data_IF_931336120011
#
_entry.id   IF_931336120011
#
_cell.length_a   1.000
_cell.length_b   1.000
_cell.length_c   1.000
_cell.angle_alpha   90.00
_cell.angle_beta   90.00
_cell.angle_gamma   90.00
#
_symmetry.space_group_name_H-M   'P 1'
#
loop_
_entity.id
_entity.type
_entity.pdbx_description
1 polymer ?
#
# COMPACT_ATOMS: atom_id res chain seq x y z
N UNK A 1 21.75 1.56 29.45
CA UNK A 1 20.23 2.28 28.95
C UNK A 1 20.70 3.15 27.86
N UNK A 2 19.67 3.12 26.44
CA UNK A 2 19.82 4.08 25.95
C UNK A 2 18.86 5.01 26.67
N UNK A 3 19.19 6.52 26.21
CA UNK A 3 18.62 7.39 26.38
C UNK A 3 17.24 7.17 25.89
N UNK A 4 15.94 7.66 25.86
CA UNK A 4 14.88 7.66 25.29
C UNK A 4 14.71 9.09 24.85
N UNK A 5 15.08 9.26 23.51
CA UNK A 5 14.73 10.77 23.04
C UNK A 5 12.95 11.42 23.09
N UNK A 6 13.12 12.56 23.55
CA UNK A 6 11.99 13.02 23.55
C UNK A 6 11.08 13.07 21.69
N UNK A 7 9.71 12.38 22.23
CA UNK A 7 8.89 12.56 20.42
C UNK A 7 9.07 13.98 20.07
N UNK A 8 9.32 14.13 18.87
CA UNK A 8 9.05 15.15 18.16
C UNK A 8 7.73 15.49 17.67
N UNK A 9 7.48 16.34 17.23
CA UNK A 9 5.92 16.87 16.00
C UNK A 9 6.06 17.18 15.12
N UNK A 10 5.22 16.43 14.15
CA UNK A 10 5.37 17.37 12.98
C UNK A 10 3.67 17.54 12.47
N UNK A 11 3.11 18.69 12.07
CA UNK A 11 1.60 18.85 11.38
C UNK A 11 1.46 18.63 10.44
N UNK A 12 0.73 17.46 10.85
CA UNK A 12 0.17 16.47 9.01
C UNK A 12 -0.82 16.16 9.76
N UNK A 13 -2.29 16.12 9.15
CA UNK A 13 -3.76 15.66 9.59
C UNK A 13 -3.88 14.72 8.43
N UNK A 14 -4.78 13.91 9.14
CA UNK A 14 -4.98 12.48 8.57
C UNK A 14 -5.31 11.74 7.11
N UNK A 15 -6.12 13.65 6.77
CA UNK A 15 -6.23 13.25 5.33
C UNK A 15 -5.15 13.35 4.75
N UNK A 16 -3.79 13.76 4.76
CA UNK A 16 -2.60 14.02 4.00
C UNK A 16 -2.04 13.09 4.67
N UNK A 17 -1.88 12.15 5.82
CA UNK A 17 -1.16 11.10 6.30
C UNK A 17 -2.17 10.05 7.46
N UNK A 18 -2.48 9.03 7.01
CA UNK A 18 -2.61 8.10 7.80
C UNK A 18 -1.55 7.06 7.92
N UNK A 19 -0.59 6.89 8.98
CA UNK A 19 0.16 6.14 8.85
C UNK A 19 -0.59 4.36 9.41
N UNK A 20 -1.17 4.12 10.19
CA UNK A 20 -2.19 3.18 10.54
C UNK A 20 -2.68 2.55 8.77
N UNK A 21 -2.88 3.25 7.82
CA UNK A 21 -3.21 2.62 6.47
C UNK A 21 -2.08 2.69 5.72
N UNK A 22 -1.36 3.87 5.55
CA UNK A 22 -0.06 3.63 4.66
C UNK A 22 1.28 2.70 4.82
N UNK A 23 1.33 2.14 6.12
CA UNK A 23 2.09 1.20 7.04
C UNK A 23 1.83 -0.20 6.46
N UNK A 24 0.27 -0.02 6.45
CA UNK A 24 -0.32 -1.34 6.34
C UNK A 24 -0.90 -2.02 4.75
N UNK A 25 -0.61 -1.07 3.82
CA UNK A 25 -1.22 -1.72 2.84
C UNK A 25 0.20 -2.08 1.67
N UNK A 26 1.00 -3.34 2.24
CA UNK A 26 1.82 -4.05 1.40
C UNK A 26 2.69 -2.89 0.52
N UNK A 27 2.72 -1.42 1.04
CA UNK A 27 4.32 -0.78 0.74
C UNK A 27 5.56 -1.10 0.85
N UNK A 28 5.43 -0.92 2.26
CA UNK A 28 6.63 -1.35 3.22
C UNK A 28 6.44 -2.71 3.72
N UNK A 29 7.79 -3.50 4.07
CA UNK A 29 7.30 -4.52 5.03
C UNK A 29 8.28 -4.80 6.42
N UNK A 30 8.93 -3.28 6.88
CA UNK A 30 9.71 -3.24 7.73
C UNK A 30 9.08 -3.07 9.04
N UNK A 31 8.27 -2.39 9.28
CA UNK A 31 7.32 -1.70 9.89
C UNK A 31 6.32 -2.33 10.91
N UNK A 32 6.79 -2.42 12.14
CA UNK A 32 6.54 -3.12 13.21
C UNK A 32 5.55 -2.54 14.37
N UNK A 33 4.36 -2.87 15.28
CA UNK A 33 3.71 -2.42 15.93
C UNK A 33 4.58 -3.57 17.52
N UNK A 34 5.44 -2.94 17.56
CA UNK A 34 6.06 -3.36 18.92
C UNK A 34 5.67 -3.26 20.42
N UNK A 35 5.37 -1.89 20.42
CA UNK A 35 4.47 -1.35 21.34
C UNK A 35 2.80 -0.70 21.30
N UNK A 36 1.94 -0.84 21.50
CA UNK A 36 0.57 -0.51 21.11
C UNK A 36 0.44 0.99 20.54
N UNK A 37 -0.02 1.08 19.33
CA UNK A 37 -0.26 2.16 18.51
C UNK A 37 0.97 2.91 18.26
N UNK A 38 2.45 2.28 18.56
CA UNK A 38 3.47 2.88 18.06
C UNK A 38 4.23 2.16 17.13
N UNK A 39 4.63 2.78 16.00
CA UNK A 39 5.07 2.33 14.68
C UNK A 39 6.97 2.17 14.51
N UNK A 40 7.37 1.06 14.50
CA UNK A 40 8.90 1.13 14.90
C UNK A 40 9.50 0.26 13.34
N UNK A 41 10.44 0.75 12.95
CA UNK A 41 11.68 0.20 12.09
C UNK A 41 13.00 0.54 12.10
N UNK A 42 14.25 0.22 11.63
CA UNK A 42 15.38 0.74 11.04
C UNK A 42 15.10 1.59 10.14
N UNK A 43 15.95 2.53 10.19
CA UNK A 43 16.12 2.96 8.29
C UNK A 43 17.54 3.95 9.19
N UNK A 44 18.62 3.89 7.48
CA UNK A 44 19.76 4.65 7.37
C UNK A 44 20.30 4.90 9.12
N UNK A 45 20.92 3.87 9.17
CA UNK A 45 21.27 3.94 10.55
C UNK A 45 20.88 4.45 11.98
N UNK A 46 19.31 4.35 11.66
CA UNK A 46 18.52 4.85 12.92
C UNK A 46 17.40 3.71 13.62
N UNK A 47 16.88 3.43 14.88
CA UNK A 47 15.46 2.74 15.04
C UNK A 47 14.70 4.29 14.76
N UNK A 48 13.53 4.05 13.99
CA UNK A 48 12.71 4.99 13.97
C UNK A 48 11.32 5.08 15.01
N UNK A 49 10.87 4.81 15.27
CA UNK A 49 9.50 5.64 15.80
C UNK A 49 8.52 6.48 16.05
N UNK A 50 6.81 6.06 15.35
CA UNK A 50 6.03 6.60 14.96
C UNK A 50 4.69 6.53 15.29
N UNK A 51 3.92 7.27 16.46
CA UNK A 51 2.97 7.46 16.35
C UNK A 51 1.77 8.75 16.00
N UNK A 52 0.70 8.24 15.24
CA UNK A 52 -0.01 9.59 15.10
C UNK A 52 -1.28 10.10 15.68
N UNK A 53 -1.62 11.05 16.10
CA UNK A 53 -3.06 11.99 16.32
C UNK A 53 -3.74 12.06 15.23
N UNK A 54 -4.84 13.29 15.42
CA UNK A 54 -5.62 13.70 14.26
C UNK A 54 -4.88 14.74 13.60
N UNK A 55 -3.74 15.68 13.78
CA UNK A 55 -3.47 16.43 13.67
C UNK A 55 -1.84 16.44 13.08
N UNK A 56 -1.06 15.74 13.94
CA UNK A 56 0.05 15.68 14.40
C UNK A 56 0.67 13.93 13.67
N UNK A 57 2.12 14.25 13.12
CA UNK A 57 2.40 12.61 13.06
C UNK A 57 4.18 13.48 13.87
N UNK A 58 3.98 12.13 15.71
CA UNK A 58 4.92 11.84 16.24
C UNK A 58 5.92 11.21 15.96
N UNK A 59 7.19 11.42 16.29
CA UNK A 59 8.65 10.74 15.49
C UNK A 59 9.23 10.78 16.62
N UNK A 60 9.90 9.67 16.69
CA UNK A 60 11.35 9.57 17.51
C UNK A 60 12.67 8.58 16.47
N UNK A 61 13.96 9.25 16.73
CA UNK A 61 15.11 8.59 16.44
C UNK A 61 15.71 8.37 17.69
N UNK A 62 16.12 7.42 17.63
CA UNK A 62 17.64 6.69 18.43
C UNK A 62 18.31 6.06 17.58
N UNK A 63 19.87 6.48 17.94
CA UNK A 63 21.13 6.34 17.03
C UNK A 63 21.36 5.19 17.76
N UNK A 64 22.37 4.60 17.08
CA UNK A 64 23.27 3.56 18.30
C UNK A 64 24.34 4.29 18.98
N UNK A 65 24.16 3.67 19.85
CA UNK A 65 25.26 4.45 21.45
C UNK A 65 26.87 4.35 20.61
N UNK A 66 27.68 3.62 19.69
CA UNK A 66 28.40 3.53 18.82
C UNK A 66 28.62 4.02 17.55
N UNK A 67 29.06 4.96 17.02
CA UNK A 67 29.80 4.66 15.55
C UNK A 67 30.22 3.58 15.18
N UNK A 68 29.94 2.98 14.60
CA UNK A 68 31.49 1.49 14.02
C UNK A 68 32.39 2.36 13.17
N UNK A 69 33.46 1.72 13.89
CA UNK A 69 34.91 2.52 13.32
C UNK A 69 34.85 2.28 11.95
N UNK A 70 34.33 3.46 11.06
CA UNK A 70 34.77 3.79 10.22
C UNK A 70 35.61 4.84 9.38
N UNK A 71 36.95 4.96 9.18
CA UNK A 71 38.06 5.77 8.80
C UNK A 71 37.87 6.34 7.40
N UNK A 72 38.20 8.16 7.75
CA UNK A 72 38.18 9.24 8.43
C UNK A 72 37.32 9.71 7.94
N UNK A 73 36.17 10.37 8.64
CA UNK A 73 35.51 12.09 9.01
C UNK A 73 35.86 12.96 7.27
N UNK A 74 34.75 12.28 6.82
CA UNK A 74 34.47 14.21 5.87
C UNK A 74 33.40 14.76 6.26
N UNK A 75 33.80 16.09 7.21
CA UNK A 75 32.70 16.70 7.76
C UNK A 75 31.02 16.26 8.50
N UNK A 76 31.15 16.29 10.08
CA UNK A 76 30.55 16.54 10.77
C UNK A 76 29.51 17.23 10.58
N UNK A 77 28.64 17.20 9.83
CA UNK A 77 27.29 18.00 9.89
C UNK A 77 26.62 17.52 11.31
N UNK A 78 26.93 18.33 12.83
CA UNK A 78 26.00 17.81 13.40
C UNK A 78 24.67 18.03 14.05
N UNK A 79 23.85 18.13 12.89
CA UNK A 79 22.44 18.31 12.41
C UNK A 79 21.82 17.10 12.50
N UNK A 80 20.88 16.66 13.35
CA UNK A 80 19.94 15.62 13.18
C UNK A 80 18.81 15.75 12.05
N UNK A 81 19.22 14.76 10.67
CA UNK A 81 18.68 15.11 9.27
C UNK A 81 17.57 14.69 9.70
N UNK A 82 17.07 13.97 11.16
CA UNK A 82 15.89 12.86 10.68
C UNK A 82 14.24 13.23 10.23
N UNK A 83 14.07 14.54 10.53
CA UNK A 83 12.87 15.53 9.97
C UNK A 83 12.56 15.56 8.35
N UNK A 84 14.36 15.64 8.04
CA UNK A 84 14.51 15.52 6.58
C UNK A 84 13.61 13.81 5.75
N UNK A 85 14.69 13.26 6.40
CA UNK A 85 14.51 11.75 6.31
C UNK A 85 12.99 11.27 6.59
N UNK A 86 12.06 11.60 7.65
CA UNK A 86 10.34 11.54 7.65
C UNK A 86 9.60 12.42 6.67
N UNK A 87 10.42 13.39 6.31
CA UNK A 87 9.35 13.96 5.22
C UNK A 87 9.68 13.66 4.01
N UNK A 88 10.87 12.97 3.59
CA UNK A 88 11.13 12.19 2.32
C UNK A 88 10.42 10.99 2.38
N UNK A 89 10.57 10.17 3.38
CA UNK A 89 10.14 8.41 3.41
C UNK A 89 8.48 8.67 3.23
N UNK A 90 7.94 9.60 4.02
CA UNK A 90 6.46 9.88 3.79
C UNK A 90 6.21 10.70 2.57
N UNK A 91 7.19 10.83 1.68
CA UNK A 91 6.63 11.63 0.71
C UNK A 91 5.73 13.16 0.92
N UNK A 92 6.17 13.76 1.68
CA UNK A 92 5.40 15.15 2.03
C UNK A 92 4.98 16.20 1.65
N UNK A 93 5.85 16.49 0.44
CA UNK A 93 5.64 17.65 -0.58
C UNK A 93 4.63 17.72 -1.40
N UNK A 94 3.95 16.70 -2.05
CA UNK A 94 2.88 17.01 -3.18
C UNK A 94 1.88 17.27 -1.99
N UNK A 95 1.07 17.99 -2.21
CA UNK A 95 -0.77 17.89 -1.98
C UNK A 95 -1.44 16.82 -1.81
N UNK A 96 -1.80 15.78 -0.81
CA UNK A 96 -2.61 14.81 -1.34
C UNK A 96 -3.77 14.79 -1.58
N UNK A 97 -4.36 15.97 -0.21
CA UNK A 97 -6.18 16.47 -0.61
C UNK A 97 -6.12 16.82 -2.21
N UNK A 98 -5.10 18.04 -2.65
CA UNK A 98 -5.47 18.22 -4.29
C UNK A 98 -5.31 16.89 -5.38
N UNK A 99 -4.44 16.01 -5.13
CA UNK A 99 -4.23 14.80 -5.62
C UNK A 99 -5.64 14.04 -5.38
N UNK A 100 -6.41 13.94 -4.35
CA UNK A 100 -7.60 13.13 -4.45
C UNK A 100 -8.50 14.03 -5.11
N UNK A 101 -8.29 15.26 -5.10
CA UNK A 101 -9.55 16.29 -5.83
C UNK A 101 -9.66 16.17 -7.00
N UNK A 102 -8.31 15.94 -7.67
CA UNK A 102 -8.02 15.62 -9.32
C UNK A 102 -8.37 14.14 -9.90
N UNK A 103 -8.01 13.02 -8.74
CA UNK A 103 -8.48 11.87 -9.35
C UNK A 103 -9.90 11.10 -9.38
N UNK A 104 -10.41 12.04 -8.14
CA UNK A 104 -11.91 11.81 -7.97
C UNK A 104 -12.70 13.06 -9.24
N UNK A 105 -12.08 13.92 -9.75
CA UNK A 105 -12.19 14.60 -10.96
C UNK A 105 -12.67 13.72 -12.16
N UNK A 106 -11.73 13.04 -12.24
CA UNK A 106 -11.03 12.37 -13.32
C UNK A 106 -12.23 10.82 -13.52
N UNK A 107 -12.28 10.26 -12.07
CA UNK A 107 -13.04 9.00 -12.33
C UNK A 107 -13.92 8.64 -11.12
N UNK A 108 -15.18 8.14 -11.51
CA UNK A 108 -16.14 7.77 -10.53
C UNK A 108 -16.25 7.36 -9.96
N UNK A 109 -15.12 5.71 -10.01
CA UNK A 109 -15.06 4.86 -8.85
C UNK A 109 -14.32 4.95 -8.35
N UNK A 110 -12.92 6.30 -8.38
CA UNK A 110 -12.40 6.64 -7.43
C UNK A 110 -12.86 7.52 -6.26
N UNK A 111 -13.42 8.23 -6.85
CA UNK A 111 -14.70 9.33 -6.15
C UNK A 111 -15.65 8.95 -5.33
N UNK A 112 -16.23 7.32 -5.20
CA UNK A 112 -16.90 6.77 -4.59
C UNK A 112 -16.39 6.20 -3.31
N UNK A 113 -14.83 6.00 -3.28
CA UNK A 113 -14.08 4.90 -2.36
C UNK A 113 -13.36 5.45 -1.84
N UNK A 114 -12.32 6.84 -2.32
CA UNK A 114 -11.69 7.51 -1.79
C UNK A 114 -11.57 8.18 -0.57
N UNK A 115 -13.09 9.04 -0.25
CA UNK A 115 -13.45 9.17 1.09
C UNK A 115 -13.04 8.33 2.45
N UNK A 116 -13.39 6.98 2.18
CA UNK A 116 -12.91 6.18 3.44
C UNK A 116 -11.72 5.76 3.26
N UNK A 117 -10.76 6.40 2.79
CA UNK A 117 -9.21 6.11 2.68
C UNK A 117 -8.39 7.02 2.43
N UNK A 118 -8.23 8.54 2.92
CA UNK A 118 -8.07 9.57 2.71
C UNK A 118 -6.35 9.23 3.65
N UNK A 119 -5.46 10.20 3.19
CA UNK A 119 -4.30 9.56 4.04
C UNK A 119 -3.15 8.48 3.54
N UNK A 120 -3.55 8.27 2.59
CA UNK A 120 -2.57 7.03 1.88
C UNK A 120 -1.59 7.79 0.98
N UNK A 121 -0.60 7.54 1.07
CA UNK A 121 0.54 7.86 0.66
C UNK A 121 1.57 7.11 -0.33
N UNK A 122 2.43 7.01 -1.29
CA UNK A 122 3.27 6.43 -1.93
C UNK A 122 4.20 6.41 -1.05
N UNK A 123 5.25 5.69 -0.11
CA UNK A 123 6.35 5.99 1.00
C UNK A 123 7.75 5.73 -0.28
N UNK A 124 8.62 6.60 -0.04
CA UNK A 124 9.99 7.11 -0.99
C UNK A 124 10.78 6.04 -0.12
N UNK A 125 10.80 4.61 -0.36
CA UNK A 125 11.54 3.59 -0.07
C UNK A 125 13.15 3.87 -0.54
N UNK A 126 14.06 3.13 -0.19
CA UNK A 126 15.12 2.51 -0.35
C UNK A 126 14.77 1.72 -1.76
N UNK A 127 15.34 2.17 -2.80
CA UNK A 127 15.49 1.02 -3.82
C UNK A 127 15.62 -0.42 -3.90
N UNK A 128 16.49 -0.63 -3.53
CA UNK A 128 17.50 -1.83 -3.09
C UNK A 128 16.18 -2.90 -1.71
N UNK A 129 16.47 -2.26 -0.71
CA UNK A 129 14.81 -2.55 0.19
C UNK A 129 13.97 -2.87 -0.42
N UNK A 130 13.06 -2.00 -1.49
CA UNK A 130 11.81 -2.27 -2.42
C UNK A 130 12.51 -3.29 -3.33
N UNK A 131 13.22 -3.06 -3.80
CA UNK A 131 13.54 -4.57 -4.76
C UNK A 131 13.38 -5.91 -4.01
N UNK A 132 14.36 -6.14 -3.04
CA UNK A 132 13.85 -7.80 -1.84
C UNK A 132 12.82 -7.66 -1.74
N UNK A 133 12.20 -6.50 -1.21
CA UNK A 133 10.96 -6.64 -0.20
C UNK A 133 9.97 -7.24 -1.25
N UNK A 134 9.76 -6.23 -2.96
CA UNK A 134 8.75 -7.20 -3.87
C UNK A 134 9.28 -8.40 -4.24
N UNK A 135 10.84 -8.43 -4.46
CA UNK A 135 11.05 -10.08 -4.89
C UNK A 135 9.97 -11.88 -3.84
N UNK A 136 10.40 -11.04 -2.71
CA UNK A 136 9.43 -11.60 -1.56
C UNK A 136 7.92 -11.82 -1.76
N UNK A 137 7.17 -11.03 -2.11
CA UNK A 137 6.02 -10.44 -2.45
C UNK A 137 5.58 -11.16 -3.30
N UNK A 138 6.32 -12.18 -4.83
CA UNK A 138 5.79 -12.85 -5.58
C UNK A 138 5.01 -13.91 -5.14
N UNK A 139 3.69 -13.94 -5.52
CA UNK A 139 3.14 -15.16 -5.04
C UNK A 139 3.05 -15.54 -3.58
N UNK A 140 2.65 -14.51 -2.48
CA UNK A 140 2.94 -14.44 -1.40
C UNK A 140 1.86 -13.26 -0.46
N UNK A 141 1.60 -13.37 0.34
CA UNK A 141 0.76 -12.52 1.77
C UNK A 141 1.47 -11.59 2.59
N UNK A 142 0.79 -10.20 2.61
CA UNK A 142 1.63 -9.44 3.23
C UNK A 142 2.33 -9.79 4.76
N UNK A 143 1.82 -10.49 5.36
CA UNK A 143 2.42 -10.66 6.71
C UNK A 143 3.32 -12.09 6.83
N UNK A 144 3.58 -12.75 5.79
CA UNK A 144 4.56 -13.70 5.64
C UNK A 144 5.62 -12.39 4.49
N UNK A 145 5.49 -11.53 3.85
CA UNK A 145 6.22 -10.79 3.51
C UNK A 145 7.62 -10.45 4.45
N UNK A 146 6.50 -9.67 5.18
CA UNK A 146 6.94 -8.69 6.39
C UNK A 146 7.72 -9.97 7.25
N UNK A 147 7.52 -11.01 7.69
CA UNK A 147 8.06 -12.14 8.13
C UNK A 147 9.29 -12.36 7.54
N UNK A 148 9.48 -12.37 6.22
CA UNK A 148 10.81 -13.03 4.97
C UNK A 148 11.59 -11.72 5.58
N UNK A 149 11.54 -10.30 5.56
CA UNK A 149 12.10 -9.23 5.18
C UNK A 149 12.80 -9.03 6.77
N UNK A 150 11.97 -9.21 7.74
CA UNK A 150 12.64 -8.98 8.86
C UNK A 150 13.48 -10.26 9.35
N UNK A 151 13.27 -11.45 8.97
CA UNK A 151 14.24 -12.46 8.94
C UNK A 151 15.27 -11.85 8.70
N UNK A 152 15.57 -11.46 7.07
CA UNK A 152 16.52 -10.57 6.34
C UNK A 152 17.73 -9.88 6.85
N UNK A 153 16.88 -8.65 7.69
CA UNK A 153 17.50 -8.04 8.25
C UNK A 153 17.92 -8.48 9.48
N UNK A 154 17.33 -9.28 10.48
CA UNK A 154 18.06 -9.88 11.50
C UNK A 154 19.06 -10.42 11.20
N UNK A 155 19.52 -11.85 9.68
CA UNK A 155 20.88 -12.31 9.97
C UNK A 155 21.43 -12.16 9.12
N UNK A 156 21.49 -10.36 8.38
CA UNK A 156 22.19 -10.04 7.17
C UNK A 156 22.65 -9.09 7.65
N UNK A 157 21.31 -8.03 8.32
CA UNK A 157 21.67 -6.57 8.41
C UNK A 157 22.54 -5.92 9.30
N UNK A 158 22.95 -4.85 9.55
CA UNK A 158 23.54 -4.64 10.33
C UNK A 158 22.87 -4.07 11.75
N UNK A 159 23.30 -4.33 13.05
CA UNK A 159 22.66 -4.46 14.40
C UNK A 159 22.82 -3.37 14.58
N UNK A 160 21.63 -2.69 15.56
CA UNK A 160 21.49 -0.87 15.28
C UNK A 160 21.45 -0.88 17.15
N UNK A 161 20.72 -1.71 17.75
CA UNK A 161 20.20 -1.75 19.03
C UNK A 161 18.78 -2.32 19.51
N UNK A 162 18.42 -2.15 20.66
CA UNK A 162 17.42 -2.86 21.47
C UNK A 162 16.09 -1.88 21.14
N UNK A 163 14.77 -2.00 21.19
CA UNK A 163 13.91 -1.55 21.12
C UNK A 163 13.27 -2.31 22.42
N UNK A 164 13.22 -2.25 23.67
CA UNK A 164 12.47 -3.13 24.60
C UNK A 164 13.48 -4.11 24.82
N UNK A 165 13.61 -5.68 24.15
CA UNK A 165 13.72 -6.71 24.21
C UNK A 165 13.77 -7.15 22.69
N UNK A 166 13.61 -6.42 22.09
CA UNK A 166 13.65 -6.91 20.31
C UNK A 166 14.98 -5.94 19.82
N UNK A 167 15.28 -6.93 19.33
CA UNK A 167 17.01 -6.79 18.54
C UNK A 167 16.14 -5.91 17.29
N UNK A 168 17.22 -4.78 16.58
CA UNK A 168 16.48 -3.78 15.96
C UNK A 168 18.16 -4.01 15.05
N UNK A 169 17.59 -4.32 13.36
CA UNK A 169 18.94 -5.06 12.78
C UNK A 169 18.28 -3.60 11.37
N UNK A 170 19.36 -3.00 10.56
CA UNK A 170 19.33 -2.77 9.55
C UNK A 170 18.85 -3.41 8.25
N UNK A 171 18.71 -2.88 6.96
CA UNK A 171 18.60 -3.61 5.92
C UNK A 171 19.99 -3.99 4.70
N UNK A 172 20.45 -5.30 5.05
CA UNK A 172 21.74 -5.49 4.44
C UNK A 172 21.62 -5.02 3.31
N UNK A 173 22.88 -4.52 2.78
CA UNK A 173 23.90 -3.76 1.63
C UNK A 173 23.46 -5.55 -0.18
N UNK A 174 23.95 -5.08 -0.88
CA UNK A 174 24.40 -5.95 -1.78
C UNK A 174 25.39 -7.01 -1.39
N UNK A 175 26.25 -6.33 -0.80
CA UNK A 175 27.88 -6.91 -0.83
C UNK A 175 27.43 -7.96 0.57
N UNK A 176 26.66 -8.05 1.21
CA UNK A 176 26.47 -8.78 2.15
C UNK A 176 25.53 -10.15 1.91
N UNK A 177 24.63 -9.79 1.12
CA UNK A 177 23.99 -10.90 0.15
C UNK A 177 24.34 -11.51 -0.97
N UNK A 178 25.69 -10.95 -1.33
CA UNK A 178 26.43 -11.62 -2.22
C UNK A 178 27.39 -12.53 -2.36
N UNK A 179 27.35 -12.85 -1.12
CA UNK A 179 28.49 -13.88 -0.36
C UNK A 179 28.37 -15.16 -0.85
N UNK A 180 29.00 -16.31 -0.57
CA UNK A 180 28.78 -18.01 -1.09
C UNK A 180 27.61 -18.37 0.36
N UNK A 181 26.92 -19.05 0.04
CA UNK A 181 26.05 -19.93 0.91
C UNK A 181 24.67 -18.98 1.09
N UNK A 182 24.51 -17.91 0.80
CA UNK A 182 23.18 -17.18 1.36
C UNK A 182 21.98 -17.46 0.71
N UNK A 183 21.89 -18.07 -0.71
CA UNK A 183 20.75 -19.17 -1.11
C UNK A 183 20.42 -20.01 -0.04
N UNK A 184 21.71 -21.02 0.27
CA UNK A 184 21.04 -22.11 0.77
C UNK A 184 20.65 -21.58 2.23
N UNK A 185 21.13 -20.90 3.16
CA UNK A 185 20.26 -20.25 4.46
C UNK A 185 19.16 -19.49 3.97
N UNK A 186 18.93 -18.81 3.02
CA UNK A 186 17.69 -18.44 2.85
C UNK A 186 16.35 -18.89 2.76
N UNK A 187 16.68 -20.44 2.08
CA UNK A 187 16.27 -21.55 1.86
C UNK A 187 15.97 -22.11 3.44
N UNK A 188 16.61 -22.21 3.94
CA UNK A 188 16.88 -23.15 5.74
C UNK A 188 15.67 -21.90 6.71
N UNK A 189 16.08 -20.37 6.31
CA UNK A 189 15.17 -19.50 6.97
C UNK A 189 13.95 -19.31 5.89
N UNK A 190 13.12 -20.24 5.43
CA UNK A 190 11.56 -20.16 4.51
C UNK A 190 11.44 -19.27 3.55
N UNK A 191 12.33 -19.10 2.76
CA UNK A 191 12.61 -17.84 1.48
C UNK A 191 11.63 -18.82 0.06
N UNK A 192 12.56 -19.96 0.09
CA UNK A 192 11.81 -21.02 -0.67
C UNK A 192 12.27 -21.15 -2.39
N UNK A 193 11.91 -20.69 -2.90
CA UNK A 193 12.23 -20.69 -4.54
C UNK A 193 12.89 -19.24 -4.55
N UNK A 194 12.02 -18.23 -3.83
CA UNK A 194 12.93 -16.93 -3.87
C UNK A 194 14.52 -16.56 -3.10
N UNK A 195 14.77 -17.55 -2.67
CA UNK A 195 16.12 -17.50 -2.01
C UNK A 195 17.23 -17.50 -3.11
N UNK A 196 16.88 -18.29 -4.42
CA UNK A 196 17.85 -18.28 -5.48
C UNK A 196 17.78 -16.68 -6.00
N UNK A 197 16.53 -16.19 -6.37
CA UNK A 197 16.57 -14.77 -7.01
C UNK A 197 16.92 -13.70 -5.67
N UNK A 198 17.36 -13.53 -4.61
CA UNK A 198 17.08 -12.60 -3.97
C UNK A 198 18.72 -12.81 -3.86
N UNK A 199 19.64 -14.08 -3.53
CA UNK A 199 21.40 -14.52 -3.59
C UNK A 199 21.67 -13.91 -5.54
N UNK A 200 20.78 -14.44 -6.62
CA UNK A 200 21.10 -14.02 -7.74
C UNK A 200 21.21 -12.31 -8.13
N UNK A 201 20.22 -11.72 -7.56
CA UNK A 201 20.10 -10.38 -7.65
C UNK A 201 20.75 -9.61 -7.00
N UNK A 202 21.25 -9.59 -5.60
CA UNK A 202 22.21 -9.53 -4.74
C UNK A 202 23.71 -9.50 -5.62
N UNK A 203 24.23 -10.50 -5.95
CA UNK A 203 25.43 -10.75 -6.74
C UNK A 203 25.39 -9.45 -7.67
N UNK A 204 24.25 -9.53 -8.47
CA UNK A 204 23.99 -8.56 -9.91
C UNK A 204 24.59 -7.20 -9.74
N UNK A 205 23.25 -6.68 -8.10
CA UNK A 205 23.50 -5.60 -8.16
C UNK A 205 24.36 -4.83 -7.16
N UNK A 206 25.24 -5.96 -6.38
CA UNK A 206 27.01 -5.92 -6.22
C UNK A 206 27.84 -5.69 -7.18
N UNK A 207 27.62 -6.35 -8.62
CA UNK A 207 28.66 -6.09 -8.89
C UNK A 207 28.52 -4.96 -10.33
N UNK A 208 27.62 -4.38 -10.72
CA UNK A 208 26.99 -3.07 -11.30
C UNK A 208 26.95 -1.78 -10.29
N UNK A 209 26.89 -2.23 -9.05
CA UNK A 209 26.94 -1.09 -7.90
C UNK A 209 25.71 -0.76 -7.65
N UNK A 210 25.67 -0.37 -6.22
CA UNK A 210 23.99 0.81 -5.80
C UNK A 210 24.23 2.33 -6.38
N UNK A 211 24.87 2.83 -7.45
CA UNK A 211 25.06 3.80 -8.06
C UNK A 211 23.90 3.73 -9.10
N UNK A 212 24.25 2.26 -9.92
CA UNK A 212 23.50 1.80 -11.25
C UNK A 212 22.00 1.80 -10.80
N UNK A 213 21.90 1.32 -9.70
CA UNK A 213 20.27 0.75 -9.32
C UNK A 213 19.38 2.26 -8.45
N UNK A 214 20.30 3.31 -8.09
CA UNK A 214 19.62 4.51 -7.69
C UNK A 214 19.57 5.60 -8.80
N UNK A 215 20.44 5.62 -9.93
CA UNK A 215 20.60 5.84 -11.09
C UNK A 215 19.43 5.74 -11.97
N UNK A 216 18.54 4.67 -11.49
CA UNK A 216 17.27 4.51 -11.96
C UNK A 216 16.28 5.23 -11.56
N UNK A 217 16.18 6.50 -10.61
CA UNK A 217 15.59 7.05 -9.85
C UNK A 217 15.14 8.11 -10.99
N UNK A 218 13.80 8.40 -10.80
CA UNK A 218 12.77 9.23 -11.16
C UNK A 218 13.70 11.03 -11.22
N UNK A 219 14.46 11.33 -12.14
CA UNK A 219 15.23 12.93 -11.82
C UNK A 219 14.09 13.62 -11.59
N UNK A 220 12.85 14.01 -12.04
CA UNK A 220 11.93 15.15 -12.00
C UNK A 220 11.65 15.10 -10.32
N UNK A 221 11.50 16.45 -9.57
CA UNK A 221 10.93 16.34 -8.65
C UNK A 221 9.20 16.11 -8.23
N UNK A 222 9.23 15.73 -6.94
CA UNK A 222 7.77 15.29 -6.83
C UNK A 222 6.65 16.41 -6.86
N UNK A 223 5.97 16.02 -8.36
CA UNK A 223 4.41 16.90 -8.22
C UNK A 223 5.30 18.22 -8.75
N UNK A 224 5.64 19.14 -10.27
CA UNK A 224 5.04 19.95 -10.77
C UNK A 224 3.84 20.45 -11.10
N UNK A 225 3.51 19.54 -11.91
CA UNK A 225 2.01 19.40 -12.41
C UNK A 225 0.67 18.35 -12.25
N UNK A 226 -0.25 18.52 -12.16
CA UNK A 226 -1.47 17.66 -11.62
C UNK A 226 -2.01 16.70 -12.77
N UNK A 227 -1.86 17.75 -14.00
CA UNK A 227 -2.49 17.48 -15.09
C UNK A 227 -1.86 17.31 -16.67
N UNK A 228 -0.02 16.59 -16.12
CA UNK A 228 0.06 15.86 -17.54
C UNK A 228 -0.36 14.45 -17.97
N UNK A 229 -0.41 14.58 -19.07
CA UNK A 229 -0.64 13.83 -20.39
C UNK A 229 -0.02 12.84 -19.93
N UNK A 230 0.04 11.16 -19.64
CA UNK A 230 0.92 10.17 -19.75
C UNK A 230 0.53 9.39 -20.96
N UNK A 231 1.94 9.57 -21.91
CA UNK A 231 1.45 8.47 -23.16
C UNK A 231 1.42 7.00 -22.43
N UNK A 232 0.74 6.18 -23.89
CA UNK A 232 0.98 4.98 -23.46
C UNK A 232 2.16 4.30 -23.37
N UNK A 233 2.14 3.35 -22.21
CA UNK A 233 3.18 2.71 -21.80
C UNK A 233 4.29 3.99 -20.78
N UNK A 234 3.86 4.93 -20.84
CA UNK A 234 4.55 5.68 -19.43
C UNK A 234 6.16 6.78 -20.08
N UNK A 235 6.49 7.43 -19.03
CA UNK A 235 7.13 8.53 -19.80
C UNK A 235 8.85 7.34 -20.38
N UNK A 236 9.66 7.48 -21.41
CA UNK A 236 10.63 7.17 -21.45
C UNK A 236 11.52 6.55 -20.42
N UNK A 237 11.92 7.19 -19.61
CA UNK A 237 12.96 7.27 -18.27
C UNK A 237 12.05 5.81 -17.15
N UNK A 238 10.41 6.21 -17.19
CA UNK A 238 9.94 5.12 -16.41
C UNK A 238 10.44 3.43 -17.15
N UNK A 239 10.01 3.65 -18.65
CA UNK A 239 10.39 2.49 -19.22
C UNK A 239 11.58 2.31 -19.26
N UNK A 240 12.52 2.68 -19.11
CA UNK A 240 14.09 2.50 -19.29
C UNK A 240 14.55 2.17 -18.04
N UNK A 241 13.98 2.28 -16.69
CA UNK A 241 13.93 1.69 -15.47
C UNK A 241 13.21 0.45 -15.04
N UNK A 242 12.20 0.40 -15.80
CA UNK A 242 10.82 -0.74 -15.58
C UNK A 242 12.15 -1.57 -16.41
N UNK A 243 12.55 -1.74 -17.60
CA UNK A 243 13.45 -2.77 -18.39
C UNK A 243 14.46 -3.11 -17.89
N UNK A 244 14.98 -2.37 -17.48
CA UNK A 244 16.51 -2.87 -16.55
C UNK A 244 16.01 -3.28 -15.16
N UNK A 245 15.01 -3.34 -14.81
CA UNK A 245 14.76 -3.91 -13.10
C UNK A 245 14.33 -5.47 -14.00
N UNK A 246 13.82 -5.49 -15.06
CA UNK A 246 13.33 -7.02 -15.81
C UNK A 246 14.87 -7.73 -16.23
N UNK A 247 15.91 -7.27 -15.92
CA UNK A 247 16.86 -8.17 -16.48
C UNK A 247 17.13 -8.91 -15.02
N UNK A 248 16.46 -8.47 -14.04
CA UNK A 248 17.20 -8.74 -12.40
C UNK A 248 16.33 -10.43 -12.04
N UNK A 249 17.39 -11.41 -11.06
CA UNK A 249 16.50 -12.69 -10.97
C UNK A 249 15.19 -12.55 -10.57
N UNK A 250 14.41 -12.91 -10.70
CA UNK A 250 13.13 -12.95 -10.39
C UNK A 250 11.94 -11.75 -9.93
N UNK A 251 12.38 -11.14 -10.65
CA UNK A 251 11.57 -9.64 -11.28
C UNK A 251 11.05 -9.82 -12.30
N UNK A 252 9.85 -9.45 -12.20
CA UNK A 252 8.85 -9.72 -13.62
C UNK A 252 7.65 -8.38 -13.61
N UNK A 253 6.94 -8.12 -14.58
CA UNK A 253 6.31 -6.57 -14.44
C UNK A 253 5.98 -6.33 -13.60
N UNK A 254 5.26 -6.42 -12.68
CA UNK A 254 4.46 -6.05 -11.29
C UNK A 254 5.78 -5.90 -10.08
N UNK A 255 7.15 -6.87 -10.46
CA UNK A 255 7.88 -6.54 -9.56
C UNK A 255 8.52 -4.86 -9.59
N UNK A 256 8.81 -4.84 -10.74
CA UNK A 256 9.45 -3.74 -11.76
C UNK A 256 8.74 -2.88 -11.49
N UNK A 257 7.09 -2.85 -11.39
CA UNK A 257 6.43 -1.38 -11.35
C UNK A 257 6.48 -1.01 -9.97
N UNK A 258 6.17 -2.25 -8.78
CA UNK A 258 6.50 -2.37 -7.40
C UNK A 258 7.83 -0.95 -6.86
N UNK A 259 8.91 -1.28 -7.72
CA UNK A 259 10.18 -0.83 -7.73
C UNK A 259 10.31 1.07 -8.04
N UNK A 260 9.68 0.45 -9.09
CA UNK A 260 9.81 2.19 -10.04
C UNK A 260 8.45 2.96 -9.35
N UNK A 261 7.25 2.51 -8.98
CA UNK A 261 7.09 3.50 -7.86
C UNK A 261 6.99 3.62 -6.35
N UNK A 262 7.49 3.14 -5.80
CA UNK A 262 7.88 2.78 -4.55
C UNK A 262 9.51 2.69 -3.76
N UNK A 263 10.03 2.19 -4.70
CA UNK A 263 11.86 2.78 -4.66
C UNK A 263 12.11 3.63 -5.74
N UNK A 264 12.09 3.95 -6.56
CA UNK A 264 12.44 5.28 -7.51
C UNK A 264 11.80 5.99 -7.99
N UNK A 265 10.68 6.10 -7.25
CA UNK A 265 9.97 7.71 -7.66
C UNK A 265 9.01 7.48 -9.35
N UNK A 266 9.00 7.26 -9.80
CA UNK A 266 7.92 6.72 -10.53
C UNK A 266 6.89 6.62 -10.47
N UNK A 267 5.97 7.67 -10.23
CA UNK A 267 4.09 7.86 -9.80
C UNK A 267 3.71 7.66 -10.94
N UNK A 268 3.70 7.19 -12.22
CA UNK A 268 3.14 7.06 -13.01
C UNK A 268 3.21 5.24 -13.19
N UNK A 269 4.19 4.44 -12.63
CA UNK A 269 3.84 3.25 -12.34
C UNK A 269 2.95 2.11 -11.84
N UNK A 270 2.42 1.26 -12.36
CA UNK A 270 0.88 1.06 -11.95
C UNK A 270 1.40 -0.68 -11.82
N UNK A 271 1.70 -1.21 -10.73
CA UNK A 271 1.61 -2.60 -10.88
C UNK A 271 0.43 -2.85 -10.68
N UNK A 272 0.27 -4.07 -11.42
CA UNK A 272 -1.25 -4.52 -11.56
C UNK A 272 -0.99 -6.23 -11.24
N UNK A 273 -1.61 -6.78 -9.94
CA UNK A 273 -1.23 -8.16 -9.77
C UNK A 273 -2.95 -8.43 -9.99
N UNK A 274 -3.26 -9.66 -8.86
CA UNK A 274 -4.79 -10.23 -8.68
C UNK A 274 -5.90 -9.46 -8.23
N UNK A 275 -5.11 -8.66 -7.37
CA UNK A 275 -6.39 -7.71 -6.77
C UNK A 275 -6.70 -6.55 -7.38
N UNK A 276 -5.58 -5.90 -8.37
CA UNK A 276 -5.99 -4.73 -8.97
C UNK A 276 -6.43 -5.35 -10.57
N UNK A 277 -6.30 -6.25 -10.88
CA UNK A 277 -7.17 -7.04 -12.13
C UNK A 277 -8.67 -7.13 -11.57
N UNK A 278 -8.55 -7.92 -10.33
CA UNK A 278 -10.41 -7.74 -10.09
C UNK A 278 -10.31 -6.47 -9.39
N UNK A 279 -10.20 -5.76 -9.22
CA UNK A 279 -10.23 -3.93 -9.12
C UNK A 279 -11.13 -3.59 -10.72
N UNK A 280 -9.96 -3.56 -11.90
CA UNK A 280 -10.05 -3.66 -13.05
C UNK A 280 -11.65 -4.24 -13.82
N UNK A 281 -11.35 -5.41 -13.47
CA UNK A 281 -12.45 -6.51 -14.06
C UNK A 281 -13.86 -5.99 -13.39
N UNK A 282 -14.47 -5.58 -12.01
CA UNK A 282 -15.55 -5.25 -10.84
C UNK A 282 -15.59 -3.73 -11.66
N UNK A 283 -14.87 -3.08 -11.45
CA UNK A 283 -14.97 -1.12 -11.58
C UNK A 283 -15.09 -0.33 -13.24
N UNK A 284 -13.97 -1.06 -13.53
CA UNK A 284 -13.78 -0.64 -15.03
C UNK A 284 -14.05 -1.90 -16.25
N UNK A 285 -14.43 -2.62 -15.81
CA UNK A 285 -15.56 -3.64 -16.53
C UNK A 285 -14.47 -4.11 -17.60
N UNK A 286 -13.21 -4.14 -17.25
CA UNK A 286 -11.78 -4.93 -18.12
C UNK A 286 -13.06 -7.10 -18.03
N UNK A 287 -12.21 -7.25 -19.21
CA UNK A 287 -12.15 -8.66 -18.83
C UNK A 287 -13.43 -9.38 -19.52
N UNK A 288 -14.52 -8.12 -20.58
CA UNK A 288 -15.81 -8.85 -21.03
C UNK A 288 -14.75 -9.80 -22.82
N UNK A 289 -15.59 -10.44 -23.09
CA UNK A 289 -14.97 -11.38 -24.33
C UNK A 289 -13.78 -12.28 -23.89
N UNK A 290 -12.99 -12.02 -25.23
CA UNK A 290 -11.59 -12.81 -25.12
C UNK A 290 -10.89 -12.97 -24.38
N UNK A 291 -10.91 -11.71 -23.72
CA UNK A 291 -9.64 -11.25 -22.57
C UNK A 291 -10.23 -11.48 -20.95
N UNK A 292 -10.08 -12.65 -20.54
CA UNK A 292 -10.99 -13.33 -19.32
C UNK A 292 -9.17 -13.63 -18.32
N UNK A 293 -8.06 -13.70 -18.76
CA UNK A 293 -6.93 -13.81 -17.72
C UNK A 293 -6.25 -12.30 -17.49
N UNK A 294 -5.48 -12.57 -16.61
CA UNK A 294 -4.16 -11.76 -17.03
C UNK A 294 -3.20 -12.13 -17.60
N UNK A 295 -3.32 -11.41 -18.48
CA UNK A 295 -1.65 -11.61 -19.69
C UNK A 295 -0.60 -10.38 -19.82
N UNK A 296 0.39 -10.20 -20.26
CA UNK A 296 1.22 -9.16 -20.99
C UNK A 296 0.24 -8.09 -21.75
N UNK A 297 -0.83 -8.34 -22.65
CA UNK A 297 -1.64 -7.37 -23.11
C UNK A 297 -2.87 -6.90 -22.55
N UNK A 298 -3.35 -7.34 -21.24
CA UNK A 298 -4.27 -6.89 -20.88
C UNK A 298 -3.70 -6.47 -19.06
N UNK A 299 -2.33 -6.38 -18.71
CA UNK A 299 -1.30 -6.27 -17.93
C UNK A 299 -1.03 -4.88 -18.41
N UNK A 300 -1.03 -4.78 -19.83
CA UNK A 300 -0.55 -3.10 -20.30
C UNK A 300 -1.84 -2.54 -20.28
N UNK A 301 -2.80 -2.62 -20.92
CA UNK A 301 -3.66 -2.57 -21.27
C UNK A 301 -4.97 -1.77 -19.90
N UNK A 302 -4.62 -2.16 -18.62
CA UNK A 302 -5.10 -1.89 -17.41
C UNK A 302 -4.08 -0.60 -17.06
N UNK A 303 -3.10 -0.69 -16.91
CA UNK A 303 -1.64 0.01 -16.27
C UNK A 303 -2.07 1.25 -16.92
N UNK A 304 -2.17 1.28 -18.57
CA UNK A 304 -2.32 2.29 -19.37
C UNK A 304 -3.74 2.79 -19.15
N UNK A 305 -4.80 2.07 -18.95
CA UNK A 305 -6.01 2.93 -18.84
C UNK A 305 -6.16 3.69 -17.69
N UNK A 306 -5.51 3.22 -16.53
CA UNK A 306 -4.96 4.13 -14.89
C UNK A 306 -4.12 4.98 -15.38
N UNK A 307 -3.36 4.94 -16.18
CA UNK A 307 -2.39 6.39 -16.25
C UNK A 307 -3.49 7.10 -16.94
N UNK A 308 -4.43 7.05 -18.14
CA UNK A 308 -4.90 7.92 -19.00
C UNK A 308 -6.26 8.51 -18.25
N UNK A 309 -6.45 7.95 -17.03
CA UNK A 309 -7.42 8.57 -15.98
C UNK A 309 -6.52 9.18 -15.01
N UNK A 310 -6.02 9.25 -14.25
CA UNK A 310 -4.86 9.94 -13.10
C UNK A 310 -3.24 10.26 -13.79
N UNK A 311 -2.75 10.11 -14.94
CA UNK A 311 -1.85 11.16 -15.17
C UNK A 311 -0.60 10.54 -14.62
N UNK A 312 0.53 11.58 -14.26
CA UNK A 312 1.56 11.49 -13.59
C UNK A 312 1.55 10.60 -12.86
N UNK A 313 0.47 10.07 -11.20
CA UNK A 313 0.47 9.84 -10.19
C UNK A 313 -0.48 8.77 -9.74
N UNK A 314 -0.62 8.06 -11.30
CA UNK A 314 -1.75 7.26 -11.93
C UNK A 314 -1.17 5.71 -10.30
N UNK A 315 -0.29 5.15 -10.66
CA UNK A 315 0.66 4.64 -9.29
C UNK A 315 0.01 4.77 -7.87
N UNK A 316 -0.02 6.17 -7.48
CA UNK A 316 -0.74 6.50 -6.33
C UNK A 316 -2.16 6.31 -6.09
N UNK A 317 -3.10 6.98 -7.12
CA UNK A 317 -4.75 6.89 -6.86
C UNK A 317 -4.98 5.07 -6.89
N UNK A 318 -3.98 4.23 -8.26
CA UNK A 318 -4.50 2.88 -7.67
C UNK A 318 -4.50 2.25 -6.39
N UNK A 319 -3.10 2.97 -5.86
CA UNK A 319 -2.49 2.21 -4.10
C UNK A 319 -3.80 2.36 -2.73
N UNK A 320 -4.69 3.60 -3.45
CA UNK A 320 -5.57 4.03 -2.71
C UNK A 320 -6.39 3.23 -2.25
N UNK A 321 -7.13 2.36 -4.14
CA UNK A 321 -7.68 1.65 -4.53
C UNK A 321 -7.57 0.15 -4.12
N UNK A 322 -6.34 -0.18 -4.25
CA UNK A 322 -5.98 -1.68 -3.90
C UNK A 322 -5.55 -2.03 -2.45
N UNK A 323 -5.35 -0.63 -1.53
CA UNK A 323 -5.78 -0.54 -0.34
C UNK A 323 -7.16 -1.00 0.34
N UNK A 324 -8.08 0.40 -0.14
CA UNK A 324 -9.45 -0.31 -0.32
C UNK A 324 -10.15 -1.93 -0.67
N UNK A 325 -9.56 -2.69 -1.20
CA UNK A 325 -10.04 -3.74 -1.73
C UNK A 325 -8.92 -4.92 -0.64
N UNK A 326 -8.27 -4.79 0.19
CA UNK A 326 -7.75 -5.39 1.27
C UNK A 326 -8.78 -5.99 2.14
N UNK A 327 -8.18 -7.14 2.66
CA UNK A 327 -9.12 -7.99 3.51
C UNK A 327 -9.09 -7.29 5.19
N UNK A 328 -7.92 -6.74 5.27
CA UNK A 328 -7.60 -5.63 6.33
C UNK A 328 -8.62 -4.75 6.61
N UNK A 329 -8.90 -4.02 5.47
CA UNK A 329 -9.45 -2.86 5.77
C UNK A 329 -10.97 -2.95 4.92
N UNK A 330 -11.76 -4.18 4.98
CA UNK A 330 -13.19 -4.39 4.89
C UNK A 330 -14.54 -3.64 5.73
N UNK A 331 -13.81 -3.78 7.16
CA UNK A 331 -14.69 -3.11 7.75
C UNK A 331 -14.60 -1.74 7.76
N UNK A 332 -13.40 -0.77 6.99
CA UNK A 332 -13.33 1.14 6.60
C UNK A 332 -14.60 0.70 5.65
N UNK A 333 -14.79 0.02 4.63
CA UNK A 333 -16.20 0.21 4.00
C UNK A 333 -17.44 -0.02 4.34
N UNK A 334 -17.27 -0.87 5.42
CA UNK A 334 -18.69 -1.50 5.99
C UNK A 334 -19.41 -0.67 6.80
N UNK A 335 -18.83 0.64 7.60
CA UNK A 335 -19.30 1.67 8.71
C UNK A 335 -20.77 2.16 7.75
N UNK A 336 -21.68 1.79 8.48
CA UNK A 336 -22.86 1.92 7.71
C UNK A 336 -22.90 3.35 8.68
N UNK A 337 -23.25 4.67 7.67
CA UNK A 337 -23.49 5.76 9.04
C UNK A 337 -24.98 5.16 9.43
N UNK A 338 -24.54 5.47 10.56
CA UNK A 338 -26.24 5.22 11.34
C UNK A 338 -26.88 7.07 11.33
N UNK A 339 -27.53 7.20 9.79
CA UNK A 339 -28.33 8.10 9.59
C UNK A 339 -29.48 7.89 10.59
N UNK A 340 -29.36 8.60 11.86
CA UNK A 340 -30.63 8.90 12.53
C UNK A 340 -31.43 10.03 12.20
N UNK A 341 -32.36 9.19 11.74
CA UNK A 341 -33.47 10.40 11.28
C UNK A 341 -34.40 10.24 12.81
N UNK A 342 -34.75 11.13 13.33
CA UNK A 342 -35.56 11.53 14.45
C UNK A 342 -37.26 11.71 13.59
N UNK A 343 -38.15 10.88 13.15
CA UNK A 343 -39.43 11.19 12.99
C UNK A 343 -40.28 11.51 14.43
N UNK A 344 -40.83 12.45 14.15
CA UNK A 344 -41.38 12.62 15.61
C UNK A 344 -42.93 12.52 14.85
N UNK A 345 -43.58 11.68 15.65
CA UNK A 345 -45.13 11.34 15.64
C UNK A 345 -45.91 12.18 16.52
N UNK A 346 -46.99 12.76 15.75
CA UNK A 346 -47.71 13.96 16.89
C UNK A 346 -49.14 12.59 16.65
N UNK A 347 -49.53 12.11 17.87
CA UNK A 347 -50.74 11.72 18.14
C UNK A 347 -51.77 12.14 18.95
N UNK A 348 -52.93 12.27 18.41
CA UNK A 348 -54.09 12.55 19.15
C UNK A 348 -54.94 11.75 19.29
N UNK A 349 -55.05 11.65 20.61
CA UNK A 349 -56.43 10.32 21.13
C UNK A 349 -57.21 11.69 21.74
N UNK A 350 -58.97 11.56 20.98
CA UNK A 350 -59.83 12.02 21.25
C UNK A 350 -60.58 11.75 22.69
N UNK A 351 -60.13 11.82 24.02
CA UNK A 351 -61.24 11.05 25.30
C UNK A 351 -61.80 12.22 26.35
N UNK A 352 -62.47 12.90 25.33
CA UNK A 352 -63.53 13.33 26.20
C UNK A 352 -63.47 14.65 26.70
N UNK A 353 -62.85 15.51 26.09
CA UNK A 353 -62.85 17.18 26.79
C UNK A 353 -61.01 17.46 27.47
N UNK A 354 -60.48 16.84 26.91
CA UNK A 354 -58.94 17.49 27.22
C UNK A 354 -57.98 16.62 25.84
N UNK A 355 -57.67 17.61 24.91
CA UNK A 355 -56.69 17.28 24.14
C UNK A 355 -55.06 17.47 24.55
N UNK A 356 -54.72 15.95 24.52
CA UNK A 356 -53.16 15.55 24.93
C UNK A 356 -52.66 15.41 23.72
N UNK A 357 -51.35 16.06 23.75
CA UNK A 357 -50.46 15.74 22.32
C UNK A 357 -49.41 14.99 23.50
N UNK A 358 -49.06 13.73 22.92
CA UNK A 358 -48.23 13.24 22.86
C UNK A 358 -47.22 13.52 21.62
N UNK A 359 -45.67 13.50 22.33
CA UNK A 359 -44.77 13.42 21.15
C UNK A 359 -44.02 12.08 21.42
N UNK A 360 -43.71 11.23 20.29
CA UNK A 360 -43.58 9.77 20.39
C UNK A 360 -42.17 10.35 19.86
N UNK A 361 -40.63 10.37 20.17
CA UNK A 361 -39.22 10.24 19.24
C UNK A 361 -39.25 8.84 18.75
N UNK A 362 -39.08 8.53 17.64
CA UNK A 362 -39.41 7.16 17.38
C UNK A 362 -37.65 6.83 16.40
N UNK A 363 -36.74 6.06 16.60
CA UNK A 363 -35.48 6.31 15.60
C UNK A 363 -35.26 5.11 14.83
N UNK A 364 -35.72 5.57 13.70
CA UNK A 364 -36.12 4.71 12.62
C UNK A 364 -34.56 4.21 12.00
N UNK A 365 -34.04 3.07 12.21
CA UNK A 365 -33.03 2.44 11.38
C UNK A 365 -33.45 1.96 10.13
N UNK A 366 -33.74 2.83 8.90
CA UNK A 366 -33.12 2.52 7.89
C UNK A 366 -32.08 1.59 7.00
N UNK A 367 -32.46 0.34 6.53
CA UNK A 367 -31.41 -0.44 5.99
C UNK A 367 -31.44 -0.07 4.66
N UNK A 368 -30.16 0.71 3.85
CA UNK A 368 -30.12 1.04 2.37
C UNK A 368 -29.85 -0.94 1.55
N UNK A 369 -30.88 -1.42 1.04
CA UNK A 369 -30.60 -2.73 0.72
C UNK A 369 -29.94 -2.18 -0.52
N UNK A 370 -28.19 -3.28 -0.72
CA UNK A 370 -27.66 -2.98 -1.81
C UNK A 370 -27.74 -4.41 -2.64
N UNK A 371 -28.49 -4.15 -3.59
CA UNK A 371 -28.74 -5.10 -4.94
C UNK A 371 -27.34 -6.28 -4.70
N UNK A 372 -27.13 -6.54 -3.61
CA UNK A 372 -26.50 -8.03 -3.97
C UNK A 372 -27.36 -9.04 -4.72
N UNK A 373 -26.72 -9.50 -5.75
CA UNK A 373 -26.78 -10.62 -6.79
C UNK A 373 -27.06 -11.90 -6.12
N UNK A 374 -28.40 -12.38 -6.14
CA UNK A 374 -28.95 -13.69 -5.23
C UNK A 374 -28.32 -14.37 -6.22
N UNK A 375 -27.29 -15.78 -6.11
CA UNK A 375 -27.30 -16.98 -6.65
C UNK A 375 -28.38 -17.61 -7.06
N UNK A 376 -28.75 -17.05 -8.08
CA UNK A 376 -30.49 -17.70 -8.72
C UNK A 376 -29.73 -19.03 -9.27
N UNK A 377 -29.53 -20.20 -8.52
CA UNK A 377 -29.27 -21.15 -8.62
C UNK A 377 -30.72 -21.85 -9.71
N UNK A 378 -30.61 -22.04 -10.96
CA UNK A 378 -31.67 -22.48 -11.85
C UNK A 378 -31.74 -24.08 -11.78
N UNK A 379 -31.83 -24.90 -11.28
CA UNK A 379 -32.77 -26.15 -11.53
C UNK A 379 -33.88 -26.53 -12.18
N UNK A 380 -33.68 -26.89 -13.94
CA UNK A 380 -34.68 -27.24 -14.52
C UNK A 380 -35.28 -28.41 -14.18
N UNK A 381 -36.29 -28.62 -13.55
CA UNK A 381 -37.33 -29.45 -12.52
C UNK A 381 -38.03 -29.62 -14.09
N UNK A 382 -38.24 -31.04 -15.12
CA UNK A 382 -38.75 -31.11 -15.93
C UNK A 382 -40.21 -32.05 -15.17
N UNK A 383 -41.47 -31.57 -15.31
CA UNK A 383 -42.88 -31.92 -14.85
C UNK A 383 -43.46 -32.41 -16.04
N UNK A 384 -43.66 -33.62 -16.24
CA UNK A 384 -44.02 -34.37 -17.26
C UNK A 384 -45.32 -35.11 -17.22
N UNK A 385 -46.35 -33.77 -17.72
CA UNK A 385 -48.57 -34.05 -16.94
C UNK A 385 -48.32 -35.17 -18.15
N UNK A 386 -49.07 -36.27 -17.47
CA UNK A 386 -49.59 -37.56 -17.91
C UNK A 386 -50.88 -37.06 -18.03
N UNK A 387 -51.86 -37.02 -19.40
CA UNK A 387 -52.91 -36.79 -19.69
C UNK A 387 -53.54 -38.50 -19.72
N UNK A 388 -54.39 -38.38 -17.99
CA UNK A 388 -55.76 -39.38 -18.04
C UNK A 388 -56.62 -39.61 -19.19
N UNK A 389 -56.90 -40.07 -20.07
CA UNK A 389 -58.01 -40.68 -20.92
C UNK A 389 -59.14 -41.31 -20.11
N UNK A 390 -59.80 -40.79 -19.78
CA UNK A 390 -61.61 -41.29 -19.67
C UNK A 390 -61.59 -42.64 -20.15
N UNK A 391 -62.17 -43.51 -20.21
CA UNK A 391 -63.07 -44.72 -20.50
C UNK A 391 -64.07 -43.82 -20.78
N UNK A 392 -64.98 -44.31 -21.65
CA UNK A 392 -66.42 -44.49 -22.52
C UNK A 392 -66.52 -45.77 -23.50
#
# INVERSE_FOLDING_TARGET
MIAMEAWKKLPVSLTELCIDTTLRCGQSFRWRQLTPNEWSMTLHGRILSFKQDESHLHYRAIFPAAALPTPPSSDANDSDDTLALVKHYFNLKPNLSALYANWAASDTNFRAKAPRFTGVRILQQDAWEALLGFICSSNNNISRISQMVHNLCRHYGPFLGHLGDEPMHDFPTPAELAVPGVEQRLRELGFGYRAKYIARTAQMVHERGLPWLNGLRNPAPPCTSISEAVEAGGRPGYREAHAALLELQGVGPKVADCVCLMGLGWGEAVPVDTHVWQIAVRDYKFGKGKQTSLTKATYDAVADKFRALWGMEAGWAQSVLFTANLRAFKGQLMKKEEVVQEETVVKVEDGGGKIMVKTEKRRVKRELEDEGIVDVKIETSTITRTKRRRRN
#
